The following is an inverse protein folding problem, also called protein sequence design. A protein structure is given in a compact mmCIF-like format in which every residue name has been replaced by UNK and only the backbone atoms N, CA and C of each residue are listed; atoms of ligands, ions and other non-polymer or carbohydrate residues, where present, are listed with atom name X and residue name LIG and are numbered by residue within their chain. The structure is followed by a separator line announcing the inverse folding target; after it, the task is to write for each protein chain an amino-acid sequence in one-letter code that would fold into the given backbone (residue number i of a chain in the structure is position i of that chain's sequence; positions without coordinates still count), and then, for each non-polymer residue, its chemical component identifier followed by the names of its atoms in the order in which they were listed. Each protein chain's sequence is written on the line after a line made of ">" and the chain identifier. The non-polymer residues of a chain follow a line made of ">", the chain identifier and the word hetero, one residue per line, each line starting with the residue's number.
data_IF_038842484570
#
_entry.id   IF_038842484570
#
_cell.length_a   1.000
_cell.length_b   1.000
_cell.length_c   1.000
_cell.angle_alpha   90.00
_cell.angle_beta   90.00
_cell.angle_gamma   90.00
#
_symmetry.space_group_name_H-M   'P 1'
#
loop_
_entity.id
_entity.type
_entity.pdbx_description
1 polymer ?
#
# COMPACT_ATOMS: atom_id res chain seq x y z
N UNK A 1 -16.22 -14.79 18.95
CA UNK A 1 -16.84 -14.01 18.76
C UNK A 1 -16.91 -12.46 19.06
N UNK A 2 -16.56 -11.21 18.92
CA UNK A 2 -16.84 -9.99 18.96
C UNK A 2 -18.00 -9.66 18.83
N UNK A 3 -18.51 -8.80 19.33
CA UNK A 3 -19.80 -8.03 19.44
C UNK A 3 -19.75 -6.87 18.25
N UNK A 4 -20.72 -6.74 17.51
CA UNK A 4 -20.49 -5.69 16.57
C UNK A 4 -20.01 -4.49 16.84
N UNK A 5 -20.51 -3.68 18.22
CA UNK A 5 -19.62 -2.68 19.35
C UNK A 5 -18.25 -2.13 19.16
N UNK A 6 -17.91 -3.88 19.99
CA UNK A 6 -16.35 -3.61 19.54
C UNK A 6 -15.53 -4.44 18.52
N UNK A 7 -15.82 -4.45 17.13
CA UNK A 7 -15.38 -5.21 16.24
C UNK A 7 -14.09 -4.27 15.86
N UNK A 8 -14.40 -2.80 15.52
CA UNK A 8 -13.08 -1.96 15.30
C UNK A 8 -12.44 -1.71 16.04
N UNK A 9 -12.89 -1.63 17.64
CA UNK A 9 -11.50 -2.04 19.19
C UNK A 9 -10.82 -2.60 18.81
N UNK A 10 -11.09 -4.17 18.73
CA UNK A 10 -10.40 -5.27 18.66
C UNK A 10 -9.73 -5.69 17.44
N UNK A 11 -10.20 -5.03 16.34
CA UNK A 11 -9.09 -4.93 14.92
C UNK A 11 -8.19 -3.92 15.14
N UNK A 12 -8.50 -2.50 15.96
CA UNK A 12 -7.30 -1.93 16.23
C UNK A 12 -6.19 -1.96 17.58
N UNK A 13 -6.73 -2.51 18.54
CA UNK A 13 -5.94 -3.39 19.47
C UNK A 13 -4.89 -4.51 18.82
N UNK A 14 -5.42 -5.24 17.93
CA UNK A 14 -4.54 -6.56 17.28
C UNK A 14 -3.96 -5.67 16.59
N UNK A 15 -3.79 -4.93 15.91
CA UNK A 15 -3.41 -4.03 14.58
C UNK A 15 -1.89 -3.05 15.37
N UNK A 16 -2.17 -2.77 16.69
CA UNK A 16 -1.29 -1.48 17.54
C UNK A 16 -0.16 -3.01 17.89
N UNK A 17 -1.10 -4.19 18.52
CA UNK A 17 -0.07 -5.25 19.04
C UNK A 17 1.30 -6.21 18.09
N UNK A 18 0.03 -6.08 16.69
CA UNK A 18 0.76 -7.09 15.50
C UNK A 18 1.96 -5.28 14.72
N UNK A 19 2.04 -4.24 15.03
CA UNK A 19 2.86 -2.91 14.88
C UNK A 19 4.06 -3.29 16.16
N UNK A 20 3.07 -3.28 16.99
CA UNK A 20 4.64 -3.30 18.41
C UNK A 20 5.46 -4.68 18.35
N UNK A 21 4.98 -5.98 17.95
CA UNK A 21 5.85 -7.09 17.63
C UNK A 21 6.52 -6.37 16.85
N UNK A 22 6.18 -5.99 15.34
CA UNK A 22 6.94 -5.63 14.77
C UNK A 22 8.58 -4.60 14.87
N UNK A 23 7.90 -2.98 15.04
CA UNK A 23 8.81 -2.61 14.92
C UNK A 23 8.15 -1.57 16.19
N UNK A 24 8.20 -1.55 17.72
CA UNK A 24 8.03 -1.15 19.04
C UNK A 24 8.31 0.57 18.92
N UNK A 25 9.55 0.92 17.96
CA UNK A 25 10.14 2.11 18.56
C UNK A 25 9.53 3.12 17.81
N UNK A 26 8.87 2.97 16.68
CA UNK A 26 7.78 3.87 15.60
C UNK A 26 6.56 3.84 15.72
N UNK A 27 5.89 3.04 16.85
CA UNK A 27 4.95 3.00 17.78
C UNK A 27 4.34 4.40 17.74
N UNK A 28 4.88 5.43 18.64
CA UNK A 28 4.45 6.76 18.63
C UNK A 28 4.34 7.35 17.37
N UNK A 29 5.69 7.46 16.56
CA UNK A 29 5.51 7.82 15.07
C UNK A 29 4.03 7.70 14.25
N UNK A 30 4.00 6.67 14.19
CA UNK A 30 2.56 6.29 13.57
C UNK A 30 1.53 6.29 14.43
N UNK A 31 1.21 6.72 16.10
CA UNK A 31 0.27 7.04 16.46
C UNK A 31 -0.07 8.50 15.94
N UNK A 32 1.15 9.08 16.25
CA UNK A 32 1.12 10.73 16.33
C UNK A 32 0.79 10.85 14.84
N UNK A 33 1.02 10.23 13.19
CA UNK A 33 0.94 10.51 12.42
C UNK A 33 -1.16 10.40 12.17
N UNK A 34 -1.30 9.11 12.65
CA UNK A 34 -2.74 9.17 12.64
C UNK A 34 -3.46 9.89 13.41
N UNK A 35 -3.40 10.36 14.69
CA UNK A 35 -3.75 12.11 15.36
C UNK A 35 -3.73 12.97 14.51
N UNK A 36 -2.70 13.29 14.19
CA UNK A 36 -2.50 14.97 13.54
C UNK A 36 -3.11 14.84 11.88
N UNK A 37 -3.31 13.52 11.41
CA UNK A 37 -4.00 13.61 10.38
C UNK A 37 -5.31 13.27 10.48
N UNK A 38 -6.26 12.72 11.41
CA UNK A 38 -7.67 12.49 11.33
C UNK A 38 -8.19 14.26 12.02
N UNK A 39 -7.04 14.70 12.69
CA UNK A 39 -7.77 16.40 13.09
C UNK A 39 -7.49 17.04 11.28
N UNK A 40 -6.73 17.08 10.95
CA UNK A 40 -6.23 17.77 9.64
C UNK A 40 -7.84 17.05 8.31
N UNK A 41 -7.84 16.24 8.36
CA UNK A 41 -9.57 15.97 7.85
C UNK A 41 -10.42 16.23 7.99
N UNK A 42 -10.84 16.60 9.19
CA UNK A 42 -11.67 16.99 10.12
C UNK A 42 -11.95 18.35 9.42
N UNK A 43 -10.97 18.98 9.51
CA UNK A 43 -10.73 20.81 9.04
C UNK A 43 -10.96 20.97 7.34
N UNK A 44 -10.28 20.02 6.44
CA UNK A 44 -10.40 20.02 5.29
C UNK A 44 -11.70 19.82 4.94
N UNK A 45 -13.03 19.15 5.11
CA UNK A 45 -14.04 18.56 4.72
C UNK A 45 -15.29 20.46 4.99
N UNK A 46 -15.10 21.22 5.25
CA UNK A 46 -15.56 22.45 5.45
C UNK A 46 -15.50 23.41 4.21
N UNK A 47 -16.87 22.86 3.61
CA UNK A 47 -17.27 23.81 2.64
C UNK A 47 -17.67 25.30 2.64
N UNK A 48 -17.03 26.17 2.47
CA UNK A 48 -16.74 27.57 2.51
C UNK A 48 -16.05 27.97 1.14
N UNK A 49 -16.87 28.99 -0.04
CA UNK A 49 -16.21 29.32 -0.96
C UNK A 49 -15.14 30.84 -0.82
N UNK A 50 -15.45 31.30 0.48
CA UNK A 50 -14.52 32.32 1.16
C UNK A 50 -12.88 31.63 2.02
N UNK A 51 -12.92 30.24 1.84
CA UNK A 51 -11.68 29.05 2.74
C UNK A 51 -11.67 28.56 1.69
N UNK A 52 -11.52 28.48 0.59
CA UNK A 52 -11.15 27.64 -0.63
C UNK A 52 -9.44 27.47 -0.33
N UNK A 53 -9.03 28.58 -0.59
CA UNK A 53 -7.45 29.06 -0.52
C UNK A 53 -6.28 28.31 0.39
N UNK A 54 -7.37 28.90 1.98
CA UNK A 54 -6.96 28.34 3.56
C UNK A 54 -6.76 26.63 3.18
N UNK A 55 -8.00 26.40 2.65
CA UNK A 55 -7.89 24.54 2.50
C UNK A 55 -7.48 23.97 1.39
N UNK A 56 -6.92 24.90 0.45
CA UNK A 56 -5.89 23.76 -0.45
C UNK A 56 -4.41 24.18 0.20
N UNK A 57 -3.98 25.45 0.85
CA UNK A 57 -3.53 25.70 1.53
C UNK A 57 -2.70 24.31 2.58
N UNK A 58 -3.57 24.59 3.45
CA UNK A 58 -3.78 23.03 4.42
C UNK A 58 -3.57 22.27 3.61
N UNK A 59 -3.98 21.31 2.61
CA UNK A 59 -3.70 19.94 1.65
C UNK A 59 -2.73 20.14 1.83
N UNK A 60 -1.67 21.07 1.01
CA UNK A 60 -0.35 21.49 -0.17
C UNK A 60 0.39 20.74 1.51
N UNK A 61 -0.31 21.53 2.34
CA UNK A 61 1.12 21.58 3.73
C UNK A 61 0.80 20.17 4.61
N UNK A 62 -0.41 19.50 4.28
CA UNK A 62 -0.47 18.23 4.93
C UNK A 62 -0.01 16.99 4.23
N UNK A 63 -0.16 17.20 3.17
CA UNK A 63 0.35 16.24 2.00
C UNK A 63 2.28 16.62 1.97
N UNK A 64 2.66 17.84 1.97
CA UNK A 64 3.70 18.05 2.42
C UNK A 64 4.71 17.72 3.33
N UNK A 65 4.19 17.48 4.58
CA UNK A 65 4.30 17.25 6.16
C UNK A 65 4.58 15.07 5.74
N UNK A 66 3.63 14.73 5.39
CA UNK A 66 3.47 13.05 5.59
C UNK A 66 4.74 12.60 4.18
N UNK A 67 4.61 13.58 2.92
CA UNK A 67 5.54 13.42 2.13
C UNK A 67 7.35 13.64 2.91
N UNK A 68 7.50 14.67 3.80
CA UNK A 68 8.71 15.10 4.12
C UNK A 68 9.29 13.84 5.50
N UNK A 69 8.08 13.15 6.16
CA UNK A 69 8.52 12.32 6.81
C UNK A 69 8.80 10.98 6.24
N UNK A 70 8.26 10.52 5.00
CA UNK A 70 8.71 9.68 4.08
C UNK A 70 10.22 9.47 4.13
N UNK A 71 10.10 10.62 3.22
CA UNK A 71 11.34 11.09 2.59
C UNK A 71 12.84 10.70 3.38
N UNK A 72 12.50 11.58 4.79
CA UNK A 72 13.25 11.17 5.73
C UNK A 72 14.01 9.47 5.95
N UNK A 73 12.69 9.32 6.26
CA UNK A 73 12.91 7.67 6.52
C UNK A 73 13.88 6.87 5.78
N UNK A 74 12.84 6.74 4.15
CA UNK A 74 14.17 6.05 2.90
C UNK A 74 15.11 7.36 2.98
N UNK A 75 15.78 8.01 3.04
CA UNK A 75 16.82 8.81 2.66
C UNK A 75 18.28 9.11 3.58
N UNK A 76 17.43 9.46 4.27
CA UNK A 76 18.25 10.28 5.78
C UNK A 76 18.19 9.46 7.01
N UNK A 77 16.67 8.69 7.01
CA UNK A 77 16.97 8.02 8.43
C UNK A 77 17.79 6.93 9.06
N UNK A 78 19.12 6.62 8.27
CA UNK A 78 20.68 6.52 8.17
C UNK A 78 20.27 4.89 9.09
N UNK A 79 20.90 4.84 10.44
CA UNK A 79 21.06 3.40 10.84
C UNK A 79 19.83 3.74 11.55
N UNK A 80 18.72 3.84 11.82
CA UNK A 80 17.53 4.00 12.90
C UNK A 80 16.20 3.10 11.87
N UNK A 81 16.25 2.65 10.83
CA UNK A 81 16.09 2.20 10.33
C UNK A 81 14.59 2.47 9.66
N UNK A 82 13.55 1.59 8.29
CA UNK A 82 12.98 2.05 7.96
C UNK A 82 11.31 1.76 8.20
N UNK A 83 10.47 2.60 9.44
CA UNK A 83 9.53 2.38 10.09
C UNK A 83 8.65 1.42 9.04
N UNK A 84 8.39 -0.07 10.34
CA UNK A 84 7.56 -0.46 9.35
C UNK A 84 5.90 0.32 8.93
N UNK A 85 5.77 -0.33 7.24
CA UNK A 85 4.75 -0.09 6.60
C UNK A 85 4.67 1.49 6.58
N UNK A 86 5.67 2.32 6.70
CA UNK A 86 5.58 3.88 6.60
C UNK A 86 5.09 4.41 4.93
N UNK A 87 5.39 3.49 4.26
CA UNK A 87 4.91 4.00 3.05
C UNK A 87 3.52 3.58 2.20
N UNK A 88 3.03 2.58 3.27
CA UNK A 88 1.96 2.12 2.72
C UNK A 88 0.61 2.79 3.32
N UNK A 89 0.99 3.25 5.11
CA UNK A 89 -0.38 3.89 5.65
C UNK A 89 0.06 5.41 5.12
N UNK A 90 1.08 5.69 4.84
CA UNK A 90 1.39 7.11 3.91
C UNK A 90 0.19 7.49 2.49
N UNK A 91 0.57 6.68 2.13
CA UNK A 91 -0.66 6.42 0.95
C UNK A 91 -1.79 6.40 1.27
N UNK A 92 -2.01 5.69 2.16
CA UNK A 92 -3.63 5.78 2.70
C UNK A 92 -3.93 6.65 3.30
N UNK A 93 -3.34 7.90 3.85
CA UNK A 93 -3.47 8.90 4.64
C UNK A 93 -3.39 9.78 4.01
N UNK A 94 -2.41 9.85 2.64
CA UNK A 94 -3.00 11.00 1.33
C UNK A 94 -3.76 10.85 0.38
N UNK A 95 -4.33 9.62 0.41
CA UNK A 95 -5.61 9.55 -0.84
C UNK A 95 -6.66 10.06 0.50
N UNK A 96 -7.10 9.58 1.48
CA UNK A 96 -8.25 10.14 2.27
C UNK A 96 -8.34 11.64 2.49
N UNK A 97 -7.03 12.47 2.80
CA UNK A 97 -7.11 13.76 2.97
C UNK A 97 -7.29 14.60 1.47
N UNK A 98 -6.90 13.75 0.23
CA UNK A 98 -7.03 14.68 -1.09
C UNK A 98 -8.86 14.08 -1.19
N UNK A 99 -8.77 12.91 -0.67
CA UNK A 99 -10.61 12.25 -1.66
C UNK A 99 -11.40 12.88 -0.89
N UNK A 100 -11.01 13.59 0.91
CA UNK A 100 -12.13 14.78 1.73
C UNK A 100 -11.97 16.07 1.30
N UNK A 101 -10.79 16.15 1.00
CA UNK A 101 -10.94 17.85 0.37
C UNK A 101 -11.74 17.74 -1.36
N UNK A 102 -11.46 16.73 -2.09
CA UNK A 102 -12.24 16.52 -3.57
C UNK A 102 -13.78 16.43 -3.32
N UNK A 103 -14.35 16.32 -1.99
CA UNK A 103 -15.44 15.66 -1.35
C UNK A 103 -16.01 14.33 -1.98
N UNK A 104 -15.25 13.62 -2.64
CA UNK A 104 -14.97 12.07 -2.97
C UNK A 104 -15.79 11.06 -1.63
N UNK A 105 -15.11 11.91 -0.76
CA UNK A 105 -15.50 11.23 0.64
C UNK A 105 -15.95 11.97 2.02
N UNK A 106 -16.98 11.39 2.44
CA UNK A 106 -17.64 12.21 3.65
C UNK A 106 -15.98 12.17 4.62
N UNK A 107 -15.90 13.22 5.12
CA UNK A 107 -14.77 13.74 6.82
C UNK A 107 -15.18 12.12 7.61
N UNK A 108 -14.38 11.61 8.28
CA UNK A 108 -14.81 10.18 8.88
C UNK A 108 -14.66 11.20 10.82
N UNK A 109 -15.71 10.68 11.51
CA UNK A 109 -15.90 11.67 12.77
C UNK A 109 -15.44 10.85 13.67
N UNK A 110 -15.77 9.35 13.63
CA UNK A 110 -14.99 8.56 14.41
C UNK A 110 -13.47 8.16 14.38
N UNK A 111 -12.66 8.77 15.84
CA UNK A 111 -11.11 8.06 15.45
C UNK A 111 -10.72 6.75 15.64
N UNK A 112 -11.60 5.86 15.97
CA UNK A 112 -11.71 4.98 16.11
C UNK A 112 -11.50 4.14 14.45
N UNK A 113 -12.88 4.43 13.82
CA UNK A 113 -12.65 3.99 12.19
C UNK A 113 -11.71 4.39 11.25
N UNK A 114 -11.26 5.65 11.78
CA UNK A 114 -9.93 6.42 10.84
C UNK A 114 -8.48 5.58 11.32
N UNK A 115 -8.57 5.57 12.72
CA UNK A 115 -7.54 4.79 13.28
C UNK A 115 -7.33 3.27 12.74
N UNK A 116 -8.31 2.52 12.75
CA UNK A 116 -8.41 1.27 12.40
C UNK A 116 -8.13 1.25 10.75
N UNK A 117 -8.89 2.32 10.07
CA UNK A 117 -8.24 2.37 8.50
C UNK A 117 -6.89 2.22 7.99
N UNK A 118 -5.92 3.42 8.86
CA UNK A 118 -4.73 3.24 8.83
C UNK A 118 -3.60 2.25 8.91
N UNK A 119 -3.90 1.42 10.39
CA UNK A 119 -3.14 0.51 11.03
C UNK A 119 -3.65 -0.81 10.82
N UNK A 120 -5.09 -1.19 10.23
CA UNK A 120 -5.32 -2.56 9.69
C UNK A 120 -4.30 -3.70 9.32
N UNK A 121 -3.78 -4.45 10.18
CA UNK A 121 -2.52 -4.84 10.02
C UNK A 121 -2.60 -5.59 9.18
N UNK A 122 -3.71 -6.63 8.52
CA UNK A 122 -3.69 -7.80 7.12
C UNK A 122 -2.80 -6.77 6.01
N UNK A 123 -3.63 -5.24 5.73
CA UNK A 123 -2.68 -4.00 4.79
C UNK A 123 -1.33 -3.69 4.80
N UNK A 124 -0.97 -3.55 6.18
CA UNK A 124 -0.20 -2.67 6.75
C UNK A 124 1.16 -2.47 6.21
N UNK A 125 1.82 -3.75 6.01
CA UNK A 125 3.27 -3.76 5.66
C UNK A 125 3.03 -3.74 3.64
N UNK A 126 2.46 -4.89 3.32
CA UNK A 126 2.79 -4.94 2.24
C UNK A 126 1.32 -5.61 1.16
N UNK A 127 0.03 -5.14 1.66
CA UNK A 127 -1.17 -5.43 1.57
C UNK A 127 -1.86 -4.95 0.28
N UNK A 128 -2.68 -4.70 -0.18
CA UNK A 128 -3.59 -3.87 -0.69
C UNK A 128 -3.02 -2.89 -0.60
N UNK A 129 -2.82 -1.33 -1.18
CA UNK A 129 -3.36 0.30 -1.30
C UNK A 129 -5.05 0.45 -1.10
N UNK A 130 -5.52 0.51 0.25
CA UNK A 130 -6.82 0.56 -0.32
C UNK A 130 -7.43 2.43 0.32
N UNK A 131 -8.51 3.09 -0.48
CA UNK A 131 -8.58 4.08 -0.33
C UNK A 131 -9.65 3.87 0.63
N UNK A 132 -10.07 5.32 1.80
CA UNK A 132 -11.05 4.91 3.01
C UNK A 132 -12.30 4.69 2.38
N UNK A 133 -12.71 5.10 1.19
CA UNK A 133 -14.10 5.05 0.33
C UNK A 133 -14.36 3.65 0.44
N UNK A 134 -13.42 2.68 -0.14
CA UNK A 134 -13.48 1.36 -0.75
C UNK A 134 -13.50 0.70 0.80
N UNK A 135 -13.60 0.95 1.74
CA UNK A 135 -13.44 -0.10 3.29
C UNK A 135 -14.71 1.15 4.19
N UNK A 136 -15.04 2.20 4.46
CA UNK A 136 -15.60 2.25 5.02
C UNK A 136 -16.90 2.05 5.63
N UNK A 137 -17.58 1.32 4.37
CA UNK A 137 -18.86 0.39 4.46
C UNK A 137 -18.88 -0.42 5.44
N UNK A 138 -17.62 -1.25 4.93
CA UNK A 138 -17.19 -2.76 5.74
C UNK A 138 -16.57 -2.18 7.30
N UNK A 139 -16.24 -0.84 7.76
CA UNK A 139 -15.97 -0.26 8.75
C UNK A 139 -17.26 0.06 9.78
N UNK A 140 -18.18 0.05 8.73
CA UNK A 140 -19.71 0.87 9.91
C UNK A 140 -20.45 0.04 10.03
N UNK A 141 -20.35 -1.23 9.14
CA UNK A 141 -21.41 -2.76 8.63
C UNK A 141 -21.27 -3.63 8.38
N UNK A 142 -19.86 -4.71 9.08
CA UNK A 142 -19.59 -5.56 8.51
C UNK A 142 -20.65 -7.07 8.94
N UNK A 143 -20.56 -8.11 8.20
CA UNK A 143 -21.53 -9.31 8.23
C UNK A 143 -20.59 -10.30 7.80
N UNK A 144 -20.48 -11.14 9.05
CA UNK A 144 -19.38 -12.48 9.06
C UNK A 144 -20.46 -13.32 8.70
N UNK A 145 -20.01 -13.93 7.73
CA UNK A 145 -20.73 -15.29 7.55
C UNK A 145 -19.55 -16.58 7.19
N UNK A 146 -20.17 -17.70 7.33
CA UNK A 146 -19.23 -19.10 7.27
C UNK A 146 -18.25 -19.13 5.75
N UNK A 147 -19.46 -18.59 4.33
CA UNK A 147 -18.57 -18.64 3.61
C UNK A 147 -17.70 -17.77 3.05
N UNK A 148 -17.59 -16.36 4.09
CA UNK A 148 -16.55 -15.42 3.85
C UNK A 148 -15.62 -16.01 4.82
N UNK A 149 -15.68 -17.10 5.56
CA UNK A 149 -14.46 -17.38 6.55
C UNK A 149 -13.72 -18.44 5.32
N UNK A 150 -14.70 -19.28 5.20
CA UNK A 150 -14.21 -20.44 3.85
C UNK A 150 -14.04 -19.83 3.17
N UNK A 151 -14.11 -19.02 2.52
CA UNK A 151 -13.35 -18.61 0.86
C UNK A 151 -11.59 -17.04 1.62
N UNK A 152 -12.35 -16.90 2.45
CA UNK A 152 -10.88 -16.48 3.24
C UNK A 152 -9.76 -17.11 3.79
N UNK A 153 -10.20 -18.17 4.06
CA UNK A 153 -9.05 -18.97 4.76
C UNK A 153 -8.72 -19.68 3.23
N UNK A 154 -9.33 -20.36 2.26
CA UNK A 154 -9.09 -20.66 1.13
C UNK A 154 -7.58 -20.01 0.60
N UNK A 155 -8.07 -17.88 -0.05
CA UNK A 155 -7.15 -17.22 -0.30
C UNK A 155 -5.81 -17.16 0.94
N UNK A 156 -6.24 -17.26 2.06
CA UNK A 156 -5.36 -17.32 3.49
C UNK A 156 -4.16 -18.55 3.26
N UNK A 157 -4.72 -19.61 2.83
CA UNK A 157 -3.43 -20.88 2.63
C UNK A 157 -2.93 -20.98 1.06
N UNK A 158 -3.66 -20.51 0.10
CA UNK A 158 -2.94 -20.24 -1.11
C UNK A 158 -1.78 -19.30 -1.02
N UNK A 159 -2.00 -18.22 -0.46
CA UNK A 159 -1.14 -17.26 -0.21
C UNK A 159 -0.05 -17.96 0.81
N UNK A 160 -0.15 -18.46 1.90
CA UNK A 160 0.50 -19.05 2.25
C UNK A 160 1.53 -19.91 1.48
N UNK A 161 1.02 -20.75 0.80
CA UNK A 161 1.61 -21.56 -0.05
C UNK A 161 2.25 -21.60 -1.47
N UNK A 162 1.80 -20.09 -1.64
CA UNK A 162 2.76 -19.29 -2.84
C UNK A 162 4.05 -18.70 -2.16
N UNK A 163 3.84 -18.55 -0.62
CA UNK A 163 5.06 -17.66 -0.46
C UNK A 163 6.27 -18.98 0.23
N UNK A 164 5.69 -20.04 1.02
CA UNK A 164 6.34 -20.98 1.26
C UNK A 164 7.18 -21.67 0.47
N UNK A 165 6.27 -22.38 -0.47
CA UNK A 165 5.95 -23.36 -1.54
C UNK A 165 7.40 -23.04 -2.73
N UNK A 166 6.70 -21.53 -2.89
CA UNK A 166 6.88 -21.40 -4.58
C UNK A 166 8.24 -20.09 -4.06
N UNK A 167 8.05 -19.17 -3.19
CA UNK A 167 9.21 -17.72 -3.46
C UNK A 167 9.96 -18.21 -2.65
N UNK A 168 10.04 -18.61 -1.18
CA UNK A 168 11.06 -19.35 -0.46
C UNK A 168 11.57 -20.29 -1.22
N UNK A 169 11.25 -21.10 -1.97
CA UNK A 169 11.57 -22.33 -2.78
C UNK A 169 13.19 -21.88 -4.21
N UNK A 170 12.37 -20.88 -4.88
CA UNK A 170 12.72 -20.72 -6.08
C UNK A 170 14.06 -19.28 -5.39
N UNK A 171 13.52 -18.58 -4.85
CA UNK A 171 14.27 -17.38 -3.57
C UNK A 171 15.81 -18.27 -3.68
N UNK A 172 16.30 -19.43 -3.20
CA UNK A 172 17.50 -19.90 -3.01
C UNK A 172 18.00 -20.26 -4.36
N UNK A 173 17.84 -20.23 -5.21
CA UNK A 173 18.81 -20.19 -6.08
C UNK A 173 19.41 -18.87 -6.39
N UNK A 174 18.97 -17.75 -6.71
CA UNK A 174 18.89 -16.46 -6.43
C UNK A 174 19.94 -15.84 -5.08
N UNK A 175 19.58 -16.60 -3.80
CA UNK A 175 20.65 -16.09 -2.91
C UNK A 175 22.26 -16.97 -3.49
N UNK A 176 22.32 -17.89 -3.70
CA UNK A 176 23.42 -18.76 -4.27
C UNK A 176 23.77 -18.27 -5.05
N UNK A 177 23.03 -17.80 -6.08
CA UNK A 177 24.11 -17.21 -7.30
C UNK A 177 24.89 -15.79 -6.54
N UNK A 178 24.36 -15.23 -5.57
CA UNK A 178 24.21 -13.51 -5.26
C UNK A 178 25.84 -13.85 -4.33
N UNK A 179 25.81 -15.06 -3.14
CA UNK A 179 26.71 -15.39 -2.90
C UNK A 179 27.94 -15.72 -3.35
N UNK A 180 27.97 -16.83 -4.62
CA UNK A 180 29.33 -17.11 -4.93
C UNK A 180 29.34 -16.31 -6.51
N UNK A 181 28.70 -14.85 -6.76
CA UNK A 181 29.46 -13.50 -7.10
C UNK A 181 28.77 -14.07 -8.68
N UNK A 182 28.80 -12.82 -9.10
CA UNK A 182 28.29 -12.58 -11.01
C UNK A 182 29.47 -13.45 -12.04
N UNK A 183 30.52 -13.18 -11.44
CA UNK A 183 31.74 -13.31 -12.49
C UNK A 183 31.78 -14.72 -12.17
N UNK A 184 31.47 -15.72 -11.26
CA UNK A 184 31.69 -17.33 -10.91
C UNK A 184 30.35 -18.22 -12.04
N UNK A 185 29.81 -17.43 -12.17
CA UNK A 185 28.92 -18.32 -13.16
C UNK A 185 28.31 -18.00 -14.74
N UNK A 186 28.00 -19.32 -14.91
CA UNK A 186 27.72 -19.58 -16.68
C UNK A 186 27.03 -18.62 -16.96
N UNK A 187 26.88 -18.51 -17.81
CA UNK A 187 25.55 -17.51 -18.52
C UNK A 187 24.21 -18.20 -18.77
N UNK A 188 24.25 -19.05 -18.65
CA UNK A 188 22.93 -19.96 -18.56
C UNK A 188 22.52 -20.03 -16.81
N UNK A 189 23.00 -20.37 -16.11
CA UNK A 189 22.87 -19.69 -14.61
C UNK A 189 22.58 -18.50 -14.15
N UNK A 190 23.41 -17.63 -15.14
CA UNK A 190 22.81 -16.20 -14.55
C UNK A 190 20.99 -15.66 -15.55
N UNK A 191 21.03 -16.27 -16.32
CA UNK A 191 19.62 -16.39 -16.71
C UNK A 191 18.36 -17.04 -16.03
N UNK A 192 18.72 -18.01 -15.42
CA UNK A 192 18.11 -19.15 -14.76
C UNK A 192 17.55 -18.31 -13.41
N UNK A 193 18.85 -17.49 -12.93
CA UNK A 193 18.73 -16.65 -11.51
C UNK A 193 17.75 -15.48 -12.04
N UNK A 194 18.62 -14.84 -12.85
CA UNK A 194 17.10 -13.98 -13.02
C UNK A 194 15.60 -14.11 -13.16
N UNK A 195 15.55 -15.16 -13.55
CA UNK A 195 13.81 -15.61 -14.10
C UNK A 195 13.61 -16.05 -12.73
N UNK A 196 14.60 -17.11 -11.83
CA UNK A 196 14.18 -16.85 -10.39
C UNK A 196 13.75 -16.35 -9.50
N UNK A 197 14.79 -14.91 -9.54
CA UNK A 197 14.35 -13.51 -8.56
C UNK A 197 12.88 -12.93 -9.36
N UNK A 198 13.07 -12.51 -10.56
CA UNK A 198 11.43 -12.49 -10.80
C UNK A 198 10.45 -13.45 -10.11
N UNK A 199 10.17 -14.87 -10.36
CA UNK A 199 9.36 -15.67 -9.76
C UNK A 199 9.39 -15.44 -8.18
N UNK A 200 10.51 -15.11 -7.47
CA UNK A 200 10.44 -14.58 -6.18
C UNK A 200 9.64 -13.64 -6.02
N UNK A 201 9.84 -12.43 -6.38
CA UNK A 201 9.17 -11.25 -6.22
C UNK A 201 8.10 -11.18 -6.48
N UNK A 202 7.73 -12.05 -7.61
CA UNK A 202 5.93 -12.59 -7.61
C UNK A 202 5.31 -13.50 -6.46
N UNK A 203 5.86 -14.49 -6.49
CA UNK A 203 5.55 -15.29 -5.78
C UNK A 203 5.41 -14.59 -3.99
N UNK A 204 5.85 -14.13 -3.55
CA UNK A 204 6.54 -13.42 -2.33
C UNK A 204 4.97 -12.17 -2.26
N UNK A 205 5.33 -11.27 -2.86
CA UNK A 205 4.20 -10.37 -3.19
C UNK A 205 3.15 -10.74 -3.10
N UNK A 206 2.61 -11.90 -4.31
CA UNK A 206 1.33 -12.08 -4.71
C UNK A 206 1.20 -12.85 -3.32
N UNK A 207 1.54 -13.90 -2.64
CA UNK A 207 1.21 -14.44 -1.85
C UNK A 207 0.79 -13.75 -0.32
N UNK A 208 1.67 -12.50 -0.32
CA UNK A 208 1.62 -11.45 0.90
C UNK A 208 -0.17 -11.37 0.68
N UNK A 209 -0.10 -10.67 -0.30
CA UNK A 209 -1.58 -10.45 -1.03
C UNK A 209 -2.72 -10.99 -1.06
N UNK A 210 -2.68 -12.21 -1.34
CA UNK A 210 -3.57 -13.61 -1.31
C UNK A 210 -4.13 -13.56 0.45
N UNK A 211 -2.77 -13.76 1.17
CA UNK A 211 -3.07 -13.65 2.47
C UNK A 211 -3.67 -12.39 3.31
N UNK A 212 -3.47 -11.10 2.88
CA UNK A 212 -4.08 -10.10 2.91
C UNK A 212 -5.19 -10.08 2.65
N UNK A 213 -5.56 -10.61 1.44
CA UNK A 213 -7.23 -10.59 1.33
C UNK A 213 -8.26 -11.62 2.10
N UNK A 214 -7.48 -12.44 2.09
CA UNK A 214 -8.09 -13.89 2.85
C UNK A 214 -8.54 -13.51 4.42
N UNK A 215 -7.11 -12.73 5.33
CA UNK A 215 -7.26 -12.33 6.65
C UNK A 215 -8.70 -11.18 6.44
N UNK A 216 -8.58 -10.39 5.55
CA UNK A 216 -9.31 -9.47 5.19
C UNK A 216 -10.73 -10.09 4.91
N UNK A 217 -11.14 -10.78 4.29
CA UNK A 217 -12.46 -11.47 3.72
C UNK A 217 -13.36 -12.25 5.02
N UNK A 218 -12.16 -12.97 6.04
CA UNK A 218 -12.25 -13.50 7.45
C UNK A 218 -13.32 -12.85 8.44
N UNK A 219 -12.63 -11.49 8.23
CA UNK A 219 -12.71 -10.42 9.22
C UNK A 219 -14.42 -9.07 8.44
N UNK A 220 -14.43 -9.93 7.51
CA UNK A 220 -15.82 -9.14 6.84
C UNK A 220 -15.62 -7.58 5.90
N UNK A 221 -14.30 -7.61 5.62
CA UNK A 221 -13.33 -6.42 5.32
C UNK A 221 -12.78 -7.38 3.66
N UNK A 222 -13.48 -6.39 2.33
CA UNK A 222 -13.37 -6.58 1.21
C UNK A 222 -11.81 -6.06 0.70
N UNK A 223 -10.52 -6.39 0.65
CA UNK A 223 -9.52 -6.08 0.27
C UNK A 223 -9.21 -6.04 -1.48
N UNK A 224 -8.86 -5.10 -2.35
CA UNK A 224 -8.68 -5.05 -3.73
C UNK A 224 -7.72 -6.01 -4.04
N UNK A 225 -7.38 -6.63 -5.04
CA UNK A 225 -6.45 -7.70 -5.79
C UNK A 225 -4.86 -6.93 -6.17
N UNK A 226 -3.99 -7.30 -5.63
CA UNK A 226 -2.82 -6.62 -5.87
C UNK A 226 -2.32 -6.81 -7.59
N UNK A 227 -2.79 -8.50 -7.80
CA UNK A 227 -2.52 -9.07 -8.98
C UNK A 227 -3.68 -9.87 -10.00
N UNK A 228 -3.12 -9.84 -11.31
CA UNK A 228 -4.47 -10.52 -12.32
C UNK A 228 -3.53 -11.32 -13.11
N UNK A 229 -2.47 -12.38 -12.97
CA UNK A 229 -1.64 -13.21 -13.92
C UNK A 229 -0.74 -12.11 -14.73
N UNK A 230 0.29 -11.35 -14.36
CA UNK A 230 0.92 -10.59 -14.88
C UNK A 230 2.14 -10.90 -15.60
N UNK A 231 2.26 -12.28 -16.19
CA UNK A 231 3.14 -12.62 -16.99
C UNK A 231 2.84 -13.07 -18.28
N UNK A 232 1.12 -13.32 -18.39
CA UNK A 232 0.37 -13.73 -19.31
C UNK A 232 0.26 -11.61 -19.69
N UNK A 233 0.00 -11.53 -19.64
CA UNK A 233 0.08 -9.97 -20.94
C UNK A 233 0.94 -9.67 -21.79
N UNK A 234 0.41 -8.97 -22.84
CA UNK A 234 0.29 -8.96 -24.31
C UNK A 234 1.29 -7.87 -24.62
N UNK A 235 1.02 -6.83 -23.68
CA UNK A 235 2.16 -5.48 -23.66
C UNK A 235 2.38 -4.98 -22.46
N UNK A 236 3.60 -3.71 -22.25
CA UNK A 236 3.69 -3.32 -20.97
C UNK A 236 2.77 -2.94 -20.68
N UNK A 237 2.19 -2.03 -21.12
CA UNK A 237 0.60 -1.44 -20.47
C UNK A 237 0.23 -2.99 -19.94
N UNK A 238 -0.35 -3.42 -20.69
CA UNK A 238 -1.60 -4.52 -20.33
C UNK A 238 -0.51 -5.55 -18.82
N UNK A 239 1.07 -5.06 -18.57
CA UNK A 239 1.74 -5.94 -17.47
C UNK A 239 1.20 -4.97 -16.32
N UNK A 240 1.22 -3.70 -16.68
CA UNK A 240 1.00 -2.79 -15.46
C UNK A 240 -0.42 -2.76 -14.74
N UNK A 241 -1.20 -2.80 -15.75
CA UNK A 241 -2.78 -3.57 -15.19
C UNK A 241 -2.66 -4.29 -14.40
N UNK A 242 -1.96 -5.26 -14.10
CA UNK A 242 -1.98 -6.54 -13.18
C UNK A 242 -1.10 -7.01 -12.86
N UNK A 243 0.27 -6.25 -12.81
CA UNK A 243 1.01 -6.06 -11.79
C UNK A 243 0.72 -5.29 -10.54
N UNK A 244 0.88 -5.07 -9.32
CA UNK A 244 0.52 -4.01 -8.66
C UNK A 244 -0.89 -3.18 -7.92
N UNK A 245 -1.50 -3.65 -8.96
CA UNK A 245 -2.62 -2.77 -9.28
C UNK A 245 -3.04 -1.57 -8.53
N UNK A 246 -2.98 -2.28 -7.17
CA UNK A 246 -3.67 -0.79 -5.97
C UNK A 246 -2.66 0.38 -6.54
N UNK A 247 -1.28 0.61 -6.40
CA UNK A 247 -0.16 0.72 -6.83
C UNK A 247 -0.25 1.80 -7.83
N UNK A 248 -0.48 1.07 -8.97
CA UNK A 248 -0.83 1.43 -10.55
C UNK A 248 -2.32 2.92 -10.50
N UNK A 249 -3.18 2.07 -9.78
CA UNK A 249 -4.55 3.05 -9.14
C UNK A 249 -3.95 4.00 -8.59
N UNK A 250 -3.48 4.14 -7.56
CA UNK A 250 -3.15 5.36 -6.89
C UNK A 250 -2.33 5.92 -7.68
N UNK A 251 -1.24 6.13 -8.20
CA UNK A 251 -0.39 6.51 -8.64
C UNK A 251 -1.24 7.41 -10.11
N UNK A 252 -2.77 6.65 -10.57
CA UNK A 252 -3.30 7.16 -11.83
C UNK A 252 -3.82 8.13 -11.49
N UNK A 253 -4.94 7.95 -10.40
CA UNK A 253 -5.83 8.79 -9.86
C UNK A 253 -5.13 10.24 -8.87
N UNK A 254 -4.16 9.80 -8.19
CA UNK A 254 -3.60 11.49 -7.37
C UNK A 254 -2.59 12.04 -7.67
N UNK A 255 -2.05 11.60 -9.05
CA UNK A 255 -0.85 12.15 -9.40
C UNK A 255 -1.17 12.09 -11.56
N UNK A 256 -1.23 11.06 -12.16
CA UNK A 256 -1.23 10.88 -13.39
C UNK A 256 -2.50 11.88 -14.23
N UNK A 257 -3.64 11.46 -13.70
CA UNK A 257 -4.78 12.09 -13.64
C UNK A 257 -5.01 13.45 -13.17
N UNK A 258 -4.59 14.34 -12.42
CA UNK A 258 -4.38 15.87 -12.51
C UNK A 258 -3.20 16.43 -13.04
N UNK A 259 -2.45 15.79 -13.43
CA UNK A 259 -1.40 16.51 -14.35
C UNK A 259 -1.92 16.10 -16.09
N UNK A 260 -3.06 15.93 -15.82
CA UNK A 260 -3.50 16.08 -17.20
C UNK A 260 -4.07 14.61 -18.17
N UNK A 261 -3.32 13.88 -17.74
CA UNK A 261 -3.45 12.48 -17.66
C UNK A 261 -2.52 12.13 -19.54
N UNK A 262 -3.41 11.80 -20.17
CA UNK A 262 -3.36 11.24 -22.01
C UNK A 262 -4.38 12.48 -22.61
N UNK A 263 -4.91 13.50 -22.34
CA UNK A 263 -5.89 14.44 -22.96
C UNK A 263 -5.31 15.41 -23.53
N UNK A 264 -4.12 15.86 -23.35
CA UNK A 264 -3.69 17.04 -23.90
C UNK A 264 -2.23 16.99 -24.88
N UNK A 265 -2.44 15.60 -25.44
CA UNK A 265 -1.50 15.14 -26.47
C UNK A 265 -0.12 14.66 -26.10
N UNK A 266 0.50 13.77 -27.00
CA UNK A 266 1.15 12.95 -27.07
C UNK A 266 2.88 13.46 -25.90
N UNK A 267 3.31 14.74 -26.00
CA UNK A 267 4.57 14.75 -25.34
C UNK A 267 3.87 14.96 -23.65
N UNK A 268 2.77 15.51 -23.23
CA UNK A 268 2.39 15.44 -21.83
C UNK A 268 1.90 14.41 -21.43
N UNK A 269 1.59 13.15 -22.34
CA UNK A 269 1.51 12.14 -21.78
C UNK A 269 2.50 11.60 -21.40
N UNK A 270 3.44 11.54 -22.51
CA UNK A 270 5.06 11.25 -21.85
C UNK A 270 5.76 11.95 -20.38
N UNK A 271 5.45 13.07 -20.51
CA UNK A 271 5.95 13.82 -19.43
C UNK A 271 5.34 13.41 -18.40
N UNK A 272 3.88 13.13 -18.19
CA UNK A 272 3.26 13.15 -16.73
C UNK A 272 3.33 11.43 -16.69
N UNK A 273 3.79 10.40 -17.50
CA UNK A 273 4.55 9.16 -17.45
C UNK A 273 5.89 9.15 -16.92
N UNK A 274 6.55 9.90 -17.35
CA UNK A 274 7.88 10.01 -16.18
C UNK A 274 7.90 10.66 -14.88
N UNK A 275 7.06 11.24 -14.75
CA UNK A 275 6.53 12.12 -13.72
C UNK A 275 6.37 10.55 -12.29
N UNK A 276 5.46 9.71 -12.88
CA UNK A 276 5.32 8.93 -12.23
C UNK A 276 6.06 7.90 -11.98
N UNK A 277 6.84 7.48 -12.86
CA UNK A 277 8.08 6.87 -13.16
C UNK A 277 8.60 7.16 -12.03
N UNK A 278 9.35 8.03 -11.68
CA UNK A 278 10.16 9.06 -10.77
C UNK A 278 9.81 8.82 -9.79
N UNK A 279 8.08 9.25 -9.41
CA UNK A 279 7.78 8.98 -8.18
C UNK A 279 7.56 7.57 -8.19
N UNK A 280 7.88 6.59 -8.21
CA UNK A 280 8.00 5.56 -8.11
C UNK A 280 9.13 4.56 -8.00
N UNK A 281 10.03 5.05 -8.53
CA UNK A 281 11.15 5.09 -8.09
C UNK A 281 11.53 5.60 -6.70
N UNK A 282 11.56 7.15 -6.74
CA UNK A 282 11.45 7.20 -4.82
C UNK A 282 10.86 6.61 -4.28
N UNK A 283 9.54 6.18 -4.89
CA UNK A 283 8.63 4.96 -3.72
C UNK A 283 9.29 3.81 -3.57
N UNK A 284 10.41 3.31 -4.37
CA UNK A 284 10.89 2.10 -3.94
C UNK A 284 12.19 2.49 -2.88
N UNK A 285 13.10 2.98 -3.62
CA UNK A 285 14.15 3.65 -2.82
C UNK A 285 14.82 5.09 -3.50
N UNK A 286 15.96 5.70 -2.48
CA UNK A 286 16.33 7.01 -3.27
C UNK A 286 18.09 6.36 -4.00
N UNK A 287 18.11 4.80 -3.43
CA UNK A 287 19.37 4.58 -4.32
C UNK A 287 19.46 4.76 -6.08
N UNK A 288 20.38 5.01 -6.51
CA UNK A 288 20.65 4.91 -7.91
C UNK A 288 20.48 3.48 -9.23
N UNK A 289 20.06 2.77 -8.35
CA UNK A 289 19.38 1.45 -8.79
C UNK A 289 18.13 1.64 -9.17
N UNK A 290 17.41 2.43 -8.41
CA UNK A 290 16.03 2.24 -8.55
C UNK A 290 15.71 3.40 -10.19
N UNK A 291 16.44 4.64 -10.46
CA UNK A 291 16.57 5.11 -11.65
C UNK A 291 17.12 4.62 -12.75
#
# INVERSE_FOLDING_TARGET
>A
ITPRKYRNLTLLVGSIVFYARGDVRYLPLLMISILCNYFLGLHLAKRSPKTLWRKKLLLILTLGANLAVLLWFKDWGGSAGLPLGISFYTFQILSYQIDVYRGEVSREYSFLKFATYVIMFPKLISGPITRYGDISDSLTERTFTVRGLEDGMKLFILGLAAKVLLADRVGILWHEVQVTGFESISTPLAWLAAIAYSMEIYFDFWGYSLMAMGLGRMMGIELPANFRRPYMARSVRDFYRRWHMTLGQWFCRYVYIPLGGSRQGELRTIFNLLVVWMLTAFWHGAGWNFF
#
